data_IF_402863996402
#
_entry.id   IF_402863996402
#
_cell.length_a   1.000
_cell.length_b   1.000
_cell.length_c   1.000
_cell.angle_alpha   90.00
_cell.angle_beta   90.00
_cell.angle_gamma   90.00
#
_symmetry.space_group_name_H-M   'P 1'
#
loop_
_entity.id
_entity.type
_entity.pdbx_description
1 polymer ?
#
# COMPACT_ATOMS: atom_id res chain seq x y z
N UNK A 1 13.92 -31.72 2.17
CA UNK A 1 13.20 -31.29 3.04
C UNK A 1 11.84 -30.76 2.48
N UNK A 2 11.03 -31.39 3.08
CA UNK A 2 9.69 -31.06 2.84
C UNK A 2 9.07 -30.16 3.43
N UNK A 3 8.88 -28.34 2.61
CA UNK A 3 8.46 -27.18 3.15
C UNK A 3 6.68 -28.07 3.21
N UNK A 4 6.11 -27.50 4.53
CA UNK A 4 4.85 -28.17 4.59
C UNK A 4 4.17 -26.71 4.16
N UNK A 5 2.75 -27.08 4.01
CA UNK A 5 1.57 -25.64 3.59
C UNK A 5 1.25 -25.12 4.81
N UNK A 6 1.41 -25.81 6.23
CA UNK A 6 1.08 -25.09 7.63
C UNK A 6 2.45 -24.33 7.71
N UNK A 7 4.01 -24.70 7.07
CA UNK A 7 5.18 -23.58 7.29
C UNK A 7 5.14 -22.56 6.44
N UNK A 8 4.66 -22.80 5.63
CA UNK A 8 4.49 -21.57 4.27
C UNK A 8 3.55 -20.65 5.05
N UNK A 9 2.20 -21.25 5.49
CA UNK A 9 0.92 -20.10 6.47
C UNK A 9 1.61 -19.34 7.03
N UNK A 10 2.66 -19.72 8.28
CA UNK A 10 2.93 -18.98 9.41
C UNK A 10 3.99 -18.48 9.19
N UNK A 11 4.22 -18.38 7.87
CA UNK A 11 5.67 -17.64 7.59
C UNK A 11 5.50 -16.32 6.31
N UNK A 12 3.92 -16.24 5.74
CA UNK A 12 3.32 -15.84 4.86
C UNK A 12 3.59 -14.39 5.24
N UNK A 13 3.17 -13.95 5.74
CA UNK A 13 3.16 -12.53 6.42
C UNK A 13 4.71 -11.89 5.88
N UNK A 14 5.70 -12.93 6.82
CA UNK A 14 7.43 -12.78 6.45
C UNK A 14 7.59 -12.80 5.43
N UNK A 15 7.13 -13.27 4.16
CA UNK A 15 7.70 -13.40 2.99
C UNK A 15 6.73 -12.22 2.46
N UNK A 16 5.53 -12.06 2.50
CA UNK A 16 5.42 -10.88 1.51
C UNK A 16 6.23 -9.95 1.68
N UNK A 17 6.41 -8.92 3.20
CA UNK A 17 7.37 -8.25 3.36
C UNK A 17 8.80 -8.19 2.85
N UNK A 18 9.24 -9.28 2.58
CA UNK A 18 10.87 -9.54 1.85
C UNK A 18 10.33 -9.39 0.57
N UNK A 19 9.76 -9.46 0.04
CA UNK A 19 9.29 -9.82 -1.05
C UNK A 19 8.98 -8.51 -1.93
N UNK A 20 8.54 -7.60 -1.12
CA UNK A 20 7.39 -6.64 -0.93
C UNK A 20 8.68 -5.90 -1.16
N UNK A 21 9.71 -5.80 0.06
CA UNK A 21 10.62 -4.58 0.26
C UNK A 21 12.02 -5.36 -1.06
N UNK A 22 12.06 -6.50 -1.56
CA UNK A 22 13.37 -7.08 -2.24
C UNK A 22 12.37 -6.52 -3.83
N UNK A 23 11.33 -6.55 -4.22
CA UNK A 23 10.96 -6.17 -5.17
C UNK A 23 10.90 -4.21 -5.26
N UNK A 24 10.38 -3.83 -4.25
CA UNK A 24 10.69 -1.99 -3.98
C UNK A 24 12.09 -1.66 -4.67
N UNK A 25 13.31 -2.30 -4.46
CA UNK A 25 14.86 -2.17 -4.35
C UNK A 25 15.18 -2.00 -5.87
N UNK A 26 14.31 -3.61 -6.13
CA UNK A 26 14.85 -4.21 -7.67
C UNK A 26 14.34 -2.88 -8.84
N UNK A 27 12.77 -2.22 -8.32
CA UNK A 27 12.28 -1.54 -9.46
C UNK A 27 13.41 -0.15 -9.19
N UNK A 28 14.13 0.01 -8.08
CA UNK A 28 15.33 1.24 -7.81
C UNK A 28 16.03 1.33 -8.97
N UNK A 29 16.83 0.11 -8.89
CA UNK A 29 17.77 -0.34 -10.40
C UNK A 29 17.42 -0.16 -11.61
N UNK A 30 15.96 -0.61 -11.96
CA UNK A 30 15.43 -0.25 -13.72
C UNK A 30 15.41 1.22 -13.47
N UNK A 31 14.65 2.22 -12.61
CA UNK A 31 14.57 3.60 -12.59
C UNK A 31 15.28 4.32 -11.88
N UNK A 32 16.80 4.60 -12.77
CA UNK A 32 17.55 5.00 -11.60
C UNK A 32 17.93 6.63 -12.03
N UNK A 33 16.84 7.32 -12.93
CA UNK A 33 16.39 8.62 -12.72
C UNK A 33 15.47 8.63 -12.64
N UNK A 34 15.73 9.39 -10.83
CA UNK A 34 13.95 9.17 -10.13
C UNK A 34 13.14 10.77 -10.53
N UNK A 35 13.49 11.72 -10.63
CA UNK A 35 13.09 13.11 -10.97
C UNK A 35 12.04 12.73 -12.88
N UNK A 36 12.68 12.18 -13.51
CA UNK A 36 12.01 12.22 -14.81
C UNK A 36 11.32 11.42 -14.88
N UNK A 37 11.20 9.94 -14.12
CA UNK A 37 9.97 9.14 -13.58
C UNK A 37 8.83 9.51 -13.01
N UNK A 38 8.70 10.67 -12.56
CA UNK A 38 7.52 10.93 -11.69
C UNK A 38 6.83 12.05 -12.78
N UNK A 39 7.78 12.35 -13.61
CA UNK A 39 7.59 13.75 -14.67
C UNK A 39 7.05 13.08 -15.56
N UNK A 40 7.04 11.23 -16.30
CA UNK A 40 7.03 10.75 -16.87
C UNK A 40 5.58 10.17 -17.17
N UNK A 41 5.07 10.68 -18.26
CA UNK A 41 3.48 10.00 -18.34
C UNK A 41 3.52 8.78 -18.02
N UNK A 42 4.45 7.75 -18.29
CA UNK A 42 4.80 6.04 -17.76
C UNK A 42 4.15 5.84 -15.77
N UNK A 43 4.54 7.23 -15.62
CA UNK A 43 4.06 6.99 -13.82
C UNK A 43 2.56 6.94 -13.66
N UNK A 44 1.68 7.95 -14.23
CA UNK A 44 0.44 7.83 -13.71
C UNK A 44 -0.14 6.63 -14.05
N UNK A 45 0.41 5.95 -15.52
CA UNK A 45 0.26 4.29 -15.82
C UNK A 45 0.15 3.27 -14.34
N UNK A 46 1.83 3.24 -14.19
CA UNK A 46 2.29 2.60 -13.31
C UNK A 46 1.20 2.89 -11.76
N UNK A 47 0.82 4.18 -11.45
CA UNK A 47 -0.54 4.14 -10.37
C UNK A 47 -1.50 3.19 -10.81
N UNK A 48 -1.92 3.42 -12.05
CA UNK A 48 -3.17 3.11 -11.71
C UNK A 48 -3.19 1.48 -12.10
N UNK A 49 -2.04 1.03 -12.43
CA UNK A 49 -1.54 -0.45 -12.02
C UNK A 49 -1.42 -0.80 -11.06
N UNK A 50 -0.66 -0.40 -9.91
CA UNK A 50 -0.48 -0.28 -8.74
C UNK A 50 -2.45 -0.15 -7.50
N UNK A 51 -2.69 0.80 -7.99
CA UNK A 51 -4.21 0.80 -7.64
C UNK A 51 -5.35 -0.03 -7.95
N UNK A 52 -5.11 -0.81 -8.95
CA UNK A 52 -5.81 -1.76 -9.77
C UNK A 52 -5.05 -3.03 -8.95
N UNK A 53 -4.41 -3.37 -9.06
CA UNK A 53 -3.68 -4.83 -8.53
C UNK A 53 -4.20 -4.23 -7.49
N UNK A 54 -3.85 -3.35 -6.26
CA UNK A 54 -4.21 -3.52 -4.83
C UNK A 54 -5.65 -4.02 -4.37
N UNK A 55 -6.79 -2.70 -5.36
CA UNK A 55 -7.87 -3.00 -5.15
C UNK A 55 -8.82 -4.68 -5.15
N UNK A 56 -7.91 -5.31 -6.16
CA UNK A 56 -8.19 -6.48 -6.56
C UNK A 56 -7.86 -7.41 -5.82
N UNK A 57 -7.04 -6.98 -5.10
CA UNK A 57 -5.87 -7.88 -4.28
C UNK A 57 -6.57 -7.64 -3.14
N UNK A 58 -7.04 -6.54 -2.46
CA UNK A 58 -7.66 -6.37 -1.43
C UNK A 58 -9.38 -6.92 -1.33
N UNK A 59 -9.51 -7.11 -2.11
CA UNK A 59 -11.12 -7.39 -2.29
C UNK A 59 -11.35 -9.21 -2.50
N UNK A 60 -9.90 -9.54 -2.93
CA UNK A 60 -10.48 -10.95 -3.17
C UNK A 60 -10.06 -11.16 -1.79
N UNK A 61 -8.55 -10.50 -0.96
CA UNK A 61 -8.23 -11.19 0.12
C UNK A 61 -9.53 -10.95 1.60
N UNK A 62 -10.51 -9.80 1.50
CA UNK A 62 -11.27 -9.33 2.33
C UNK A 62 -12.53 -10.41 2.41
N UNK A 63 -12.68 -11.31 1.30
CA UNK A 63 -13.87 -12.68 1.99
C UNK A 63 -13.16 -13.62 2.66
N UNK A 64 -11.87 -14.29 2.84
CA UNK A 64 -11.52 -15.24 3.47
C UNK A 64 -10.92 -14.90 4.59
N UNK A 65 -10.46 -13.73 5.02
CA UNK A 65 -10.27 -12.79 6.07
C UNK A 65 -11.59 -12.56 6.56
N UNK A 66 -12.54 -11.81 6.38
CA UNK A 66 -13.75 -11.78 7.08
C UNK A 66 -14.23 -13.08 7.64
N UNK A 67 -14.29 -14.18 7.08
CA UNK A 67 -14.69 -15.40 7.37
C UNK A 67 -13.85 -15.44 8.67
N UNK A 68 -12.35 -15.23 9.04
CA UNK A 68 -11.86 -15.59 9.87
C UNK A 68 -11.67 -14.86 11.16
N UNK A 69 -12.03 -13.68 10.80
CA UNK A 69 -12.09 -12.03 11.33
C UNK A 69 -13.62 -12.20 12.24
N UNK A 70 -14.71 -12.73 11.65
CA UNK A 70 -16.22 -13.09 12.18
C UNK A 70 -15.94 -14.42 13.63
N UNK A 71 -14.97 -15.15 13.63
CA UNK A 71 -14.74 -16.19 14.74
C UNK A 71 -13.67 -15.15 15.73
N UNK A 72 -13.62 -14.27 16.14
CA UNK A 72 -12.67 -13.12 16.65
C UNK A 72 -13.21 -12.44 17.27
N UNK A 73 -13.66 -12.14 19.37
CA UNK A 73 -14.15 -10.61 19.54
C UNK A 73 -13.50 -9.49 19.46
N UNK A 74 -14.55 -8.85 19.20
CA UNK A 74 -14.57 -7.30 20.10
C UNK A 74 -13.39 -6.18 19.74
N UNK A 75 -12.22 -6.42 19.88
CA UNK A 75 -11.17 -5.79 20.26
C UNK A 75 -10.65 -5.58 18.36
N UNK A 76 -10.93 -6.50 17.48
CA UNK A 76 -10.99 -6.44 16.33
C UNK A 76 -11.31 -5.46 15.25
N UNK A 77 -12.31 -4.34 15.76
CA UNK A 77 -12.99 -3.45 15.39
C UNK A 77 -12.56 -2.39 15.16
N UNK A 78 -12.08 -1.74 15.88
CA UNK A 78 -11.21 -0.38 16.50
C UNK A 78 -9.89 -0.35 15.32
N UNK A 79 -9.00 -1.80 15.65
CA UNK A 79 -8.82 -1.99 14.63
C UNK A 79 -8.94 -1.64 12.80
N UNK A 80 -10.35 -2.52 12.61
CA UNK A 80 -10.71 -2.57 11.60
C UNK A 80 -11.17 -1.31 10.86
N UNK A 81 -11.22 -0.21 11.66
CA UNK A 81 -11.60 1.34 11.32
C UNK A 81 -10.44 2.13 10.96
N UNK A 82 -9.44 1.80 11.77
CA UNK A 82 -8.16 2.60 11.41
C UNK A 82 -7.76 2.28 10.62
N UNK A 83 -8.25 0.97 10.13
CA UNK A 83 -7.33 0.05 8.80
C UNK A 83 -8.39 0.59 7.34
N UNK A 84 -9.16 0.39 7.96
CA UNK A 84 -10.43 1.22 6.73
C UNK A 84 -10.17 2.42 5.99
N UNK A 85 -9.76 3.33 7.02
CA UNK A 85 -9.40 4.31 6.99
C UNK A 85 -7.73 4.85 6.31
N UNK A 86 -7.02 4.14 6.99
CA UNK A 86 -5.43 4.04 6.39
C UNK A 86 -5.88 3.69 4.45
N UNK A 87 -6.95 2.81 4.31
CA UNK A 87 -6.87 2.15 3.16
C UNK A 87 -7.46 3.51 2.22
N UNK A 88 -8.42 3.92 2.72
CA UNK A 88 -9.28 5.26 1.96
C UNK A 88 -8.60 6.66 1.93
N UNK A 89 -7.52 6.66 2.81
CA UNK A 89 -5.94 7.35 2.48
C UNK A 89 -5.27 7.11 1.75
N UNK A 90 -4.98 6.08 1.24
CA UNK A 90 -4.09 5.14 0.15
C UNK A 90 -4.68 5.67 -1.21
N UNK A 91 -5.66 4.97 -1.27
CA UNK A 91 -6.59 4.87 -2.54
C UNK A 91 -6.96 6.42 -3.02
N UNK A 92 -6.97 7.85 -1.90
CA UNK A 92 -7.39 8.84 -1.87
C UNK A 92 -6.13 9.65 -2.88
N UNK A 93 -5.19 9.18 -2.36
CA UNK A 93 -3.49 9.80 -2.73
C UNK A 93 -3.25 8.96 -4.31
N UNK A 94 -3.35 7.76 -4.46
CA UNK A 94 -3.17 6.63 -5.46
C UNK A 94 -4.24 7.78 -6.61
N UNK A 95 -5.17 7.76 -6.40
CA UNK A 95 -6.54 8.03 -7.28
C UNK A 95 -5.96 10.01 -8.21
N UNK A 96 -5.72 10.41 -7.16
CA UNK A 96 -4.79 11.73 -7.36
C UNK A 96 -4.05 11.34 -8.07
N UNK A 97 -2.76 10.70 -7.75
CA UNK A 97 -1.61 10.23 -9.10
C UNK A 97 -1.91 9.87 -10.21
N UNK A 98 -3.12 8.91 -10.06
CA UNK A 98 -3.69 8.12 -11.29
C UNK A 98 -5.00 9.26 -12.44
N UNK A 99 -5.00 10.14 -11.57
CA UNK A 99 -6.35 10.95 -12.54
C UNK A 99 -5.38 11.52 -14.00
N UNK A 100 -4.42 11.87 -14.56
CA UNK A 100 -3.97 12.20 -15.72
C UNK A 100 -4.46 11.28 -16.51
N UNK A 101 -4.54 10.12 -16.61
CA UNK A 101 -4.38 8.73 -17.23
C UNK A 101 -5.89 8.37 -16.95
N UNK A 102 -6.37 8.39 -16.28
CA UNK A 102 -8.30 7.69 -16.29
C UNK A 102 -8.76 9.19 -17.07
N UNK A 103 -8.75 10.42 -16.95
CA UNK A 103 -8.56 11.33 -18.04
C UNK A 103 -8.99 11.42 -19.62
N UNK A 104 -7.88 11.16 -19.86
CA UNK A 104 -6.74 10.64 -21.18
C UNK A 104 -8.18 9.20 -21.25
N UNK A 105 -8.03 7.78 -20.37
CA UNK A 105 -9.10 6.81 -21.27
C UNK A 105 -10.27 6.85 -20.99
N UNK A 106 -11.15 7.84 -20.31
CA UNK A 106 -12.24 8.50 -20.49
C UNK A 106 -12.23 9.54 -21.84
N UNK A 107 -11.84 9.80 -22.30
CA UNK A 107 -11.86 10.74 -23.20
C UNK A 107 -11.99 12.63 -22.23
N UNK A 108 -11.80 12.76 -21.60
CA UNK A 108 -11.75 14.17 -20.52
C UNK A 108 -10.60 15.19 -20.96
N UNK A 109 -10.89 16.28 -21.05
CA UNK A 109 -10.00 17.01 -21.18
C UNK A 109 -8.98 17.06 -19.81
N UNK A 110 -7.99 17.10 -20.47
CA UNK A 110 -6.55 16.98 -19.30
C UNK A 110 -6.40 18.08 -18.25
N UNK A 111 -7.07 17.67 -16.97
CA UNK A 111 -6.99 19.07 -16.37
C UNK A 111 -5.88 19.90 -15.65
N UNK A 112 -4.49 19.36 -15.99
CA UNK A 112 -3.68 19.17 -16.08
C UNK A 112 -2.77 20.72 -16.69
N UNK A 113 -3.16 21.44 -17.39
CA UNK A 113 -3.20 22.42 -18.67
C UNK A 113 -2.80 23.81 -17.22
N UNK A 114 -2.99 23.54 -16.16
CA UNK A 114 -3.16 25.20 -15.50
C UNK A 114 -2.44 24.82 -14.03
N UNK A 115 -1.75 24.21 -13.96
CA UNK A 115 -1.55 23.72 -11.92
C UNK A 115 -2.45 24.04 -11.22
N UNK A 116 -3.99 24.03 -11.26
CA UNK A 116 -4.27 24.61 -10.87
C UNK A 116 -5.39 22.82 -10.55
N UNK A 117 -4.99 22.37 -8.79
CA UNK A 117 -6.13 21.34 -8.77
C UNK A 117 -7.04 21.90 -8.65
N UNK A 118 -8.05 21.32 -9.61
CA UNK A 118 -9.83 22.23 -9.21
C UNK A 118 -10.30 21.46 -7.94
N UNK A 119 -10.97 22.52 -6.89
CA UNK A 119 -11.80 21.43 -6.05
C UNK A 119 -12.52 20.48 -6.34
N UNK A 120 -13.23 20.94 -7.54
CA UNK A 120 -13.93 19.94 -8.22
C UNK A 120 -13.47 18.30 -8.25
N UNK A 121 -11.82 18.61 -8.97
CA UNK A 121 -11.35 17.35 -8.90
C UNK A 121 -10.79 16.26 -7.41
N UNK A 122 -10.76 17.40 -6.61
CA UNK A 122 -10.60 16.83 -5.26
C UNK A 122 -12.09 15.92 -4.91
N UNK A 123 -12.76 17.10 -4.89
CA UNK A 123 -14.20 16.23 -4.55
C UNK A 123 -14.60 15.34 -5.58
N UNK A 124 -14.32 14.67 -6.74
CA UNK A 124 -14.57 13.83 -7.05
C UNK A 124 -13.66 12.63 -6.72
N UNK A 125 -12.85 12.94 -6.86
CA UNK A 125 -11.69 11.87 -6.10
C UNK A 125 -11.96 11.38 -4.55
N UNK A 126 -12.37 12.27 -3.58
CA UNK A 126 -12.70 11.68 -2.53
C UNK A 126 -14.00 10.90 -2.68
N UNK A 127 -14.98 11.10 -3.16
CA UNK A 127 -16.16 10.35 -3.35
C UNK A 127 -15.51 9.26 -4.19
N UNK A 128 -14.84 8.84 -5.01
CA UNK A 128 -14.18 7.58 -6.16
C UNK A 128 -13.29 6.90 -4.95
N UNK A 129 -12.81 7.73 -3.89
CA UNK A 129 -11.81 6.69 -2.84
C UNK A 129 -12.72 6.05 -1.86
N UNK A 130 -13.79 6.64 -1.22
CA UNK A 130 -14.92 6.64 -0.63
C UNK A 130 -16.29 5.40 -1.12
N UNK A 131 -16.09 5.24 -2.49
CA UNK A 131 -16.92 4.63 -3.38
C UNK A 131 -16.20 3.03 -3.31
N UNK A 132 -15.14 3.22 -4.00
CA UNK A 132 -13.67 1.76 -3.95
C UNK A 132 -13.62 1.27 -2.66
N UNK A 133 -12.95 2.11 -1.76
CA UNK A 133 -13.04 1.40 -0.27
C UNK A 133 -14.43 0.80 0.37
N UNK A 134 -15.78 1.25 0.19
CA UNK A 134 -17.03 0.87 0.73
C UNK A 134 -17.02 -0.23 -0.06
N UNK A 135 -16.95 -0.80 -1.96
CA UNK A 135 -16.63 -1.62 -3.01
C UNK A 135 -15.79 -2.86 -2.05
N UNK A 136 -14.45 -2.55 -1.47
CA UNK A 136 -13.65 -3.74 -1.11
C UNK A 136 -14.29 -4.19 0.19
N UNK A 137 -14.74 -3.47 1.41
CA UNK A 137 -14.77 -3.50 2.58
C UNK A 137 -16.42 -3.66 2.65
N UNK A 138 -17.00 -3.25 1.60
CA UNK A 138 -18.72 -3.74 2.47
C UNK A 138 -18.83 -4.75 2.69
N UNK A 139 -19.59 -4.88 3.95
CA UNK A 139 -19.62 -6.37 4.16
C UNK A 139 -20.58 -7.23 3.15
N UNK A 140 -19.65 -8.15 2.94
CA UNK A 140 -20.16 -9.37 1.97
C UNK A 140 -20.82 -10.70 3.20
N UNK A 141 -22.22 -10.09 3.53
CA UNK A 141 -22.39 -11.28 4.35
C UNK A 141 -22.46 -12.83 4.29
N UNK A 142 -22.22 -13.33 4.85
CA UNK A 142 -21.47 -14.46 5.13
C UNK A 142 -22.90 -15.19 4.93
N UNK A 143 -23.38 -15.62 3.53
CA UNK A 143 -24.71 -16.47 3.15
C UNK A 143 -24.01 -17.70 3.34
N UNK A 144 -24.24 -18.64 3.83
CA UNK A 144 -24.52 -20.19 3.88
C UNK A 144 -23.19 -20.85 2.38
N UNK A 145 -23.43 -20.28 1.18
CA UNK A 145 -23.32 -20.36 -0.46
C UNK A 145 -21.38 -20.18 0.32
N UNK A 146 -20.95 -18.85 0.77
CA UNK A 146 -19.33 -18.89 1.32
C UNK A 146 -18.86 -20.06 1.68
N UNK A 147 -19.60 -20.49 3.49
CA UNK A 147 -19.00 -21.45 4.02
C UNK A 147 -19.19 -22.46 2.98
N UNK A 148 -20.14 -22.76 2.02
CA UNK A 148 -19.88 -24.21 1.40
C UNK A 148 -18.57 -23.95 0.61
N UNK A 149 -17.49 -23.20 0.05
CA UNK A 149 -16.49 -23.09 -0.67
C UNK A 149 -15.46 -24.26 0.22
N UNK A 150 -14.39 -24.72 -0.95
CA UNK A 150 -13.85 -25.75 -0.73
C UNK A 150 -12.69 -25.01 -0.37
N UNK A 151 -11.93 -25.51 1.17
CA UNK A 151 -10.25 -24.82 1.58
C UNK A 151 -9.61 -24.50 0.44
N UNK A 152 -9.35 -25.57 -0.40
CA UNK A 152 -8.25 -25.32 -1.46
C UNK A 152 -8.40 -24.36 -2.50
N UNK A 153 -10.19 -23.85 -2.94
CA UNK A 153 -10.49 -22.57 -3.75
C UNK A 153 -10.23 -21.00 -2.76
N UNK A 154 -10.22 -21.34 -1.56
CA UNK A 154 -10.48 -20.34 -1.09
C UNK A 154 -8.61 -19.74 -0.52
N UNK A 155 -7.83 -21.11 -0.73
CA UNK A 155 -6.50 -20.83 -0.58
C UNK A 155 -5.86 -20.35 -1.80
N UNK A 156 -6.10 -21.17 -3.07
CA UNK A 156 -6.36 -20.46 -4.64
C UNK A 156 -6.47 -18.75 -4.63
N UNK A 157 -7.45 -18.29 -4.29
CA UNK A 157 -7.63 -17.06 -4.02
C UNK A 157 -6.99 -16.52 -3.43
N UNK A 158 -6.43 -17.01 -2.30
CA UNK A 158 -5.84 -16.25 -1.17
C UNK A 158 -4.74 -15.87 -1.95
N UNK A 159 -3.57 -16.91 -2.70
CA UNK A 159 -2.58 -16.68 -3.42
C UNK A 159 -2.39 -15.65 -4.49
N UNK A 160 -3.45 -15.81 -5.19
CA UNK A 160 -3.66 -14.50 -6.16
C UNK A 160 -3.63 -13.44 -5.29
N UNK A 161 -5.08 -13.11 -4.67
CA UNK A 161 -4.93 -11.77 -3.93
C UNK A 161 -3.86 -11.47 -3.39
N UNK A 162 -2.78 -12.38 -2.58
CA UNK A 162 -1.45 -11.89 -1.95
C UNK A 162 0.04 -10.86 -3.17
N UNK A 163 -0.22 -12.30 -4.52
CA UNK A 163 0.58 -11.94 -5.68
C UNK A 163 0.21 -10.15 -5.83
N UNK A 164 -1.45 -10.06 -6.09
CA UNK A 164 -1.70 -8.89 -6.39
C UNK A 164 -1.17 -7.62 -5.32
N UNK A 165 -1.53 -7.98 -4.44
CA UNK A 165 -1.26 -7.35 -3.08
C UNK A 165 0.46 -6.65 -3.22
N UNK A 166 1.35 -7.92 -3.11
CA UNK A 166 2.64 -7.80 -3.64
C UNK A 166 3.07 -6.66 -4.53
N UNK A 167 2.67 -7.05 -5.59
CA UNK A 167 2.50 -6.47 -7.27
C UNK A 167 2.21 -4.37 -7.11
N UNK A 168 1.14 -4.36 -6.27
CA UNK A 168 0.34 -3.16 -5.92
C UNK A 168 1.31 -2.43 -4.91
N UNK A 169 1.75 -3.25 -3.66
CA UNK A 169 2.06 -2.68 -2.26
C UNK A 169 3.76 -2.54 -3.35
N UNK A 170 4.30 -3.34 -4.09
CA UNK A 170 5.72 -3.06 -4.20
C UNK A 170 6.07 -1.77 -5.04
N UNK A 171 4.74 -1.32 -6.06
CA UNK A 171 4.78 -0.24 -6.84
C UNK A 171 4.56 1.19 -5.95
N UNK A 172 3.58 0.69 -4.97
CA UNK A 172 3.05 1.93 -4.14
C UNK A 172 4.77 2.33 -3.46
N UNK A 173 5.25 1.42 -2.40
CA UNK A 173 6.17 1.65 -1.90
C UNK A 173 7.47 1.81 -2.37
N UNK A 174 7.18 1.61 -3.49
CA UNK A 174 8.64 1.98 -4.27
C UNK A 174 8.33 3.71 -4.90
N UNK A 175 7.01 4.02 -5.11
CA UNK A 175 6.79 5.66 -5.67
C UNK A 175 7.02 6.04 -4.10
N UNK A 176 6.49 5.73 -3.12
CA UNK A 176 6.39 6.43 -1.87
C UNK A 176 7.55 6.70 -1.17
N UNK A 177 7.78 5.75 -0.73
CA UNK A 177 8.92 5.20 0.14
C UNK A 177 10.73 6.11 -1.09
N UNK A 178 10.41 5.54 -2.14
CA UNK A 178 11.77 5.84 -2.92
C UNK A 178 12.06 6.83 -3.74
N UNK A 179 10.41 7.73 -4.35
CA UNK A 179 10.40 8.73 -4.79
C UNK A 179 9.85 9.52 -4.41
N UNK A 180 8.94 9.64 -3.82
CA UNK A 180 8.14 10.75 -2.95
C UNK A 180 8.78 11.32 -1.86
N UNK A 181 9.56 10.75 -0.84
CA UNK A 181 10.40 11.26 0.21
C UNK A 181 11.60 11.84 -0.13
N UNK A 182 12.42 10.99 -1.20
CA UNK A 182 14.06 11.67 -1.78
C UNK A 182 13.27 13.25 -2.50
N UNK A 183 12.49 12.94 -3.05
CA UNK A 183 11.32 14.14 -4.21
C UNK A 183 11.40 15.22 -3.16
N UNK A 184 10.64 15.18 -2.31
CA UNK A 184 10.48 15.84 -0.66
C UNK A 184 11.26 16.46 -0.09
N UNK A 185 12.77 16.40 -0.28
CA UNK A 185 13.64 16.27 0.74
C UNK A 185 14.97 16.93 -0.14
N UNK A 186 14.93 16.25 -1.82
CA UNK A 186 16.53 16.88 -2.41
C UNK A 186 16.02 18.67 -2.70
N UNK A 187 14.97 19.20 -3.04
CA UNK A 187 14.57 20.40 -2.98
C UNK A 187 14.65 21.24 -1.89
N UNK A 188 15.54 20.75 -0.68
CA UNK A 188 15.47 21.47 0.82
C UNK A 188 17.04 21.11 1.39
N UNK A 189 17.23 22.22 1.53
CA UNK A 189 18.97 22.21 2.02
C UNK A 189 18.55 21.73 3.80
N UNK A 190 18.74 20.35 4.22
CA UNK A 190 19.00 20.25 5.44
C UNK A 190 19.90 20.68 6.04
N UNK A 191 19.76 22.08 6.81
CA UNK A 191 20.66 23.10 7.68
C UNK A 191 20.90 23.19 8.99
N UNK A 192 19.91 22.19 9.84
CA UNK A 192 19.48 21.77 11.01
C UNK A 192 19.42 20.82 11.22
N UNK A 193 20.00 20.53 12.33
CA UNK A 193 19.36 18.74 12.69
C UNK A 193 17.81 18.99 13.38
N UNK A 194 17.37 20.05 13.47
CA UNK A 194 16.04 20.47 13.70
C UNK A 194 15.29 19.94 12.89
N UNK A 195 15.53 20.36 11.53
CA UNK A 195 14.82 19.63 9.95
C UNK A 195 15.52 18.36 9.64
N UNK A 196 16.59 17.77 10.54
CA UNK A 196 16.43 16.43 10.21
C UNK A 196 15.87 15.61 11.08
N UNK A 197 15.40 15.83 12.11
CA UNK A 197 14.60 15.41 13.48
C UNK A 197 13.10 15.80 12.68
N UNK A 198 12.57 16.77 12.08
CA UNK A 198 10.99 17.09 11.45
C UNK A 198 10.54 16.24 11.06
N UNK A 199 11.87 16.06 9.67
CA UNK A 199 12.15 15.01 8.60
C UNK A 199 11.35 13.77 9.16
N UNK A 200 12.67 13.17 10.01
CA UNK A 200 12.16 11.73 10.43
C UNK A 200 10.90 11.47 11.03
N UNK A 201 10.40 12.37 12.09
CA UNK A 201 9.14 12.24 12.25
C UNK A 201 7.61 12.21 11.68
N UNK A 202 8.12 13.17 10.57
CA UNK A 202 7.31 13.24 9.71
C UNK A 202 6.85 11.65 8.54
N UNK A 203 7.88 11.31 8.07
CA UNK A 203 8.60 9.99 7.41
C UNK A 203 7.77 9.22 8.06
N UNK A 204 8.15 8.88 9.33
CA UNK A 204 7.52 7.59 10.84
C UNK A 204 6.14 7.74 10.59
N UNK A 205 5.41 8.85 10.83
CA UNK A 205 4.18 8.91 10.29
C UNK A 205 3.66 8.69 9.18
N UNK A 206 4.05 9.10 8.23
CA UNK A 206 3.57 8.85 6.88
C UNK A 206 4.15 7.20 6.66
N UNK A 207 5.11 6.32 7.38
CA UNK A 207 5.51 5.40 7.26
C UNK A 207 4.08 4.54 7.99
N UNK A 208 3.86 5.05 9.28
CA UNK A 208 2.90 4.25 10.02
C UNK A 208 1.50 4.56 9.26
N UNK A 209 1.51 5.66 8.28
CA UNK A 209 -0.47 6.13 8.10
C UNK A 209 -0.47 4.96 6.75
N UNK A 210 0.82 5.09 5.70
CA UNK A 210 0.29 4.50 4.65
C UNK A 210 1.45 2.98 4.29
N UNK A 211 2.07 2.85 5.09
CA UNK A 211 2.92 1.36 4.74
C UNK A 211 1.69 0.22 5.99
N UNK A 212 1.52 0.95 6.86
CA UNK A 212 0.79 -0.01 7.91
C UNK A 212 -0.61 -0.76 7.36
N UNK A 213 -1.20 0.40 6.89
CA UNK A 213 -2.49 -0.37 5.76
C UNK A 213 -2.65 -1.11 4.64
N UNK A 214 -0.87 -1.19 4.46
CA UNK A 214 -0.79 -1.54 3.11
C UNK A 214 -0.54 -3.31 3.53
N UNK A 215 -0.01 -3.22 4.61
CA UNK A 215 0.35 -4.48 5.20
C UNK A 215 -0.98 -5.22 6.40
N UNK A 216 -2.30 -4.41 6.18
CA UNK A 216 -3.43 -4.75 7.43
C UNK A 216 -3.62 -6.43 7.10
N UNK A 217 -4.09 -6.79 5.68
CA UNK A 217 -4.49 -8.08 5.47
C UNK A 217 -3.52 -8.95 5.99
N UNK A 218 -2.41 -8.96 6.18
CA UNK A 218 -1.43 -9.69 7.13
C UNK A 218 -1.22 -9.52 8.44
N UNK A 219 -1.52 -8.25 9.13
CA UNK A 219 -1.11 -7.63 10.36
C UNK A 219 -2.67 -7.87 11.12
N UNK A 220 -3.66 -8.14 11.16
CA UNK A 220 -4.68 -8.69 11.50
C UNK A 220 -4.21 -10.33 11.92
N UNK A 221 -3.94 -10.67 11.38
CA UNK A 221 -3.57 -12.20 11.66
C UNK A 221 -2.66 -12.42 12.53
N UNK A 222 -1.56 -11.51 12.60
CA UNK A 222 -0.36 -11.68 13.30
C UNK A 222 -0.33 -10.34 14.86
N UNK A 223 -1.00 -9.55 14.85
CA UNK A 223 -0.79 -8.37 15.40
C UNK A 223 -0.53 -8.89 17.03
N UNK A 224 -0.62 -9.72 17.42
CA UNK A 224 -0.16 -9.96 18.73
C UNK A 224 1.64 -10.74 18.51
N UNK A 225 1.92 -10.50 17.71
CA UNK A 225 3.60 -11.34 17.51
C UNK A 225 4.42 -10.19 17.76
N UNK A 226 5.25 -10.25 19.19
CA UNK A 226 6.24 -9.51 19.06
C UNK A 226 7.08 -9.33 18.18
N UNK A 227 7.36 -11.00 17.53
CA UNK A 227 8.22 -11.17 15.93
C UNK A 227 7.86 -10.15 15.00
N UNK A 228 6.78 -9.97 14.67
CA UNK A 228 6.19 -9.25 13.54
C UNK A 228 6.30 -7.82 13.72
N UNK A 229 6.38 -7.24 14.68
CA UNK A 229 6.56 -5.99 15.11
C UNK A 229 7.59 -6.02 15.38
N UNK A 230 8.76 -6.42 15.76
CA UNK A 230 10.23 -6.58 15.27
C UNK A 230 10.50 -7.01 14.22
N UNK A 231 10.28 -6.90 13.31
CA UNK A 231 10.48 -7.04 11.68
C UNK A 231 9.73 -5.90 11.00
N UNK A 232 8.57 -5.86 11.57
CA UNK A 232 8.63 -4.42 11.02
C UNK A 232 8.90 -3.15 11.28
N UNK A 233 9.63 -3.16 12.34
CA UNK A 233 10.45 -2.10 12.79
C UNK A 233 11.58 -2.00 12.30
N UNK A 234 12.79 -3.12 11.76
CA UNK A 234 13.60 -3.59 11.14
C UNK A 234 13.45 -2.73 9.92
N UNK A 235 12.10 -3.68 8.92
CA UNK A 235 12.24 -2.54 7.94
C UNK A 235 11.92 -1.50 7.82
N UNK A 236 11.25 -0.80 8.83
CA UNK A 236 11.06 0.81 8.77
C UNK A 236 12.76 1.21 8.87
N UNK A 237 13.12 0.97 10.02
CA UNK A 237 14.15 1.29 10.26
C UNK A 237 15.73 1.20 9.03
N UNK A 238 15.43 0.30 8.26
CA UNK A 238 16.07 0.32 7.37
C UNK A 238 15.61 1.22 5.95
N UNK A 239 14.66 0.97 5.57
CA UNK A 239 14.07 1.64 4.59
C UNK A 239 14.19 3.83 5.35
N UNK A 240 14.38 3.61 6.42
CA UNK A 240 14.50 5.38 6.92
C UNK A 240 15.88 5.61 6.80
N UNK A 241 16.92 4.51 7.63
CA UNK A 241 18.21 4.90 7.25
C UNK A 241 18.78 5.40 6.21
N UNK A 242 17.99 3.77 4.93
CA UNK A 242 18.40 4.56 3.49
C UNK A 242 18.15 5.57 2.74
N UNK A 243 16.45 5.86 3.39
CA UNK A 243 16.70 7.39 2.90
C UNK A 243 17.25 8.51 3.18
N UNK A 244 17.81 8.53 4.73
CA UNK A 244 18.84 8.99 5.49
C UNK A 244 20.39 8.99 4.42
N UNK A 245 20.46 8.06 4.68
CA UNK A 245 21.99 7.98 3.50
C UNK A 245 21.72 8.52 1.92
N UNK A 246 20.53 8.15 1.46
CA UNK A 246 20.51 8.91 0.03
C UNK A 246 20.11 10.40 0.15
N UNK A 247 20.02 11.27 1.24
CA UNK A 247 19.87 12.20 0.81
C UNK A 247 20.98 13.36 1.58
N UNK A 248 22.06 12.20 2.10
CA UNK A 248 23.46 13.04 2.40
C UNK A 248 24.69 12.38 0.65
N UNK A 249 23.91 11.85 0.32
CA UNK A 249 24.70 11.11 -0.63
C UNK A 249 25.96 10.26 -0.56
N UNK A 250 26.22 9.82 0.65
CA UNK A 250 26.50 8.67 0.73
C UNK A 250 25.91 6.77 0.67
#
# INVERSE_FOLDING_TARGET
MKITADQVQNNRAAMFDWIVLATSFSLGFIFPDLGKFVLSPQFSWWMLIALTCYIAGAWLKHTPLSLRLFRKPGREIVYTLFLVAGHWCIFLMVLFFCAPVISKLFGFRAYMEKNQTSGTVIFITMILATVITWLVYRSKVPGKAVAARSKDYLFRRELVADFLLIVGVSILSFVLWEKGVIALLSNKPLTSFGEVWFVFVFLSAAYVLCYLPLRYLFLIEDHGSRRTWRRMLLIFAFLLLKSVFEIFGI
#
